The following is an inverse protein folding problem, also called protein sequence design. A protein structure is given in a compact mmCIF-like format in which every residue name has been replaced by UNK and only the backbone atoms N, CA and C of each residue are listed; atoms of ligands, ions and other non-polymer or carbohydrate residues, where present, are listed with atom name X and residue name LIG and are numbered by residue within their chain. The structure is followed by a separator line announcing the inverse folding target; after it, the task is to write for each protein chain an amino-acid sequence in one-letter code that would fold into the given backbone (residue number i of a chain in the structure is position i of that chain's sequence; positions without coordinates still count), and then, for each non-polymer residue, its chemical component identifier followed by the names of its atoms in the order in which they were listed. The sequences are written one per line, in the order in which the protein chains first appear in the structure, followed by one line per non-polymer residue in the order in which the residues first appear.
data_IF_544197653037
#
_entry.id   IF_544197653037
#
_cell.length_a   1.000
_cell.length_b   1.000
_cell.length_c   1.000
_cell.angle_alpha   90.00
_cell.angle_beta   90.00
_cell.angle_gamma   90.00
#
_symmetry.space_group_name_H-M   'P 1'
#
loop_
_entity.id
_entity.type
_entity.pdbx_description
1 polymer ?
#
# COMPACT_ATOMS: atom_id res chain seq x y z
N UNK A 1 3.73 -17.24 -40.58
CA UNK A 1 3.13 -15.78 -39.82
C UNK A 1 2.27 -16.30 -38.58
N UNK A 2 3.55 -16.80 -37.12
CA UNK A 2 2.93 -17.15 -36.31
C UNK A 2 3.21 -16.02 -34.97
N UNK A 3 2.09 -15.35 -35.07
CA UNK A 3 1.71 -14.49 -33.94
C UNK A 3 1.09 -15.21 -32.82
N UNK A 4 1.98 -16.40 -32.15
CA UNK A 4 1.22 -16.90 -31.00
C UNK A 4 2.08 -17.33 -29.46
N UNK A 5 2.76 -16.86 -29.41
CA UNK A 5 3.86 -17.13 -27.64
C UNK A 5 2.92 -16.12 -26.72
N UNK A 6 3.14 -14.73 -27.42
CA UNK A 6 2.94 -13.71 -26.16
C UNK A 6 2.10 -13.50 -25.40
N UNK A 7 0.83 -13.27 -26.40
CA UNK A 7 -0.82 -13.67 -26.24
C UNK A 7 -1.52 -14.40 -24.81
N UNK A 8 -0.41 -15.69 -24.52
CA UNK A 8 -0.33 -17.07 -23.85
C UNK A 8 -0.58 -16.77 -22.45
N UNK A 9 1.02 -15.96 -22.53
CA UNK A 9 1.52 -15.55 -21.14
C UNK A 9 1.03 -14.21 -20.30
N UNK A 10 0.24 -13.46 -21.45
CA UNK A 10 -0.48 -12.05 -20.27
C UNK A 10 -1.95 -13.01 -20.19
N UNK A 11 -2.28 -13.42 -21.39
CA UNK A 11 -3.60 -14.46 -20.51
C UNK A 11 -3.60 -15.02 -19.41
N UNK A 12 -2.34 -15.90 -19.31
CA UNK A 12 -2.22 -16.72 -18.22
C UNK A 12 -1.45 -15.60 -16.74
N UNK A 13 -0.95 -14.53 -16.91
CA UNK A 13 -0.87 -13.75 -15.66
C UNK A 13 -1.66 -13.07 -15.19
N UNK A 14 -2.74 -12.54 -16.25
CA UNK A 14 -4.06 -11.97 -15.98
C UNK A 14 -5.22 -12.97 -15.32
N UNK A 15 -5.32 -14.22 -15.75
CA UNK A 15 -6.15 -15.31 -15.31
C UNK A 15 -5.41 -15.27 -13.84
N UNK A 16 -4.05 -16.11 -13.38
CA UNK A 16 -3.66 -15.85 -12.03
C UNK A 16 -4.23 -14.68 -11.36
N UNK A 17 -4.12 -13.11 -11.63
CA UNK A 17 -4.36 -11.93 -11.15
C UNK A 17 -6.03 -12.20 -10.66
N UNK A 18 -7.01 -12.73 -11.41
CA UNK A 18 -8.43 -12.79 -10.92
C UNK A 18 -8.30 -14.12 -9.76
N UNK A 19 -7.65 -15.12 -9.93
CA UNK A 19 -7.68 -15.87 -8.96
C UNK A 19 -6.92 -15.16 -8.00
N UNK A 20 -6.78 -14.19 -7.47
CA UNK A 20 -6.28 -13.70 -6.31
C UNK A 20 -7.75 -12.97 -5.62
N UNK A 21 -8.82 -13.14 -6.05
CA UNK A 21 -10.12 -13.06 -5.32
C UNK A 21 -10.49 -14.36 -4.93
N UNK A 22 -9.94 -15.45 -4.92
CA UNK A 22 -10.19 -16.76 -4.23
C UNK A 22 -9.14 -16.83 -2.77
N UNK A 23 -8.30 -15.94 -2.60
CA UNK A 23 -7.62 -15.74 -1.70
C UNK A 23 -8.12 -15.29 -0.69
N UNK A 24 -9.15 -14.48 -0.78
CA UNK A 24 -10.17 -13.89 0.51
C UNK A 24 -10.80 -15.35 1.20
N UNK A 25 -10.80 -16.45 0.92
CA UNK A 25 -11.24 -17.49 1.67
C UNK A 25 -9.50 -18.36 2.65
N UNK A 26 -8.99 -17.50 3.25
CA UNK A 26 -7.41 -17.56 3.44
C UNK A 26 -7.92 -16.70 4.60
N UNK A 27 -8.34 -17.69 5.84
CA UNK A 27 -8.67 -17.45 7.28
C UNK A 27 -7.23 -16.94 7.83
N UNK A 28 -6.31 -17.10 7.68
CA UNK A 28 -4.95 -17.22 8.15
C UNK A 28 -4.43 -15.00 7.75
N UNK A 29 -4.76 -15.49 6.39
CA UNK A 29 -4.00 -13.96 6.03
C UNK A 29 -5.10 -12.96 6.42
N UNK A 30 -6.38 -13.06 6.32
CA UNK A 30 -7.43 -12.23 6.87
C UNK A 30 -7.40 -11.95 8.14
N UNK A 31 -7.07 -12.92 8.89
CA UNK A 31 -7.05 -12.60 10.66
C UNK A 31 -5.31 -11.76 10.68
N UNK A 32 -4.50 -11.76 10.22
CA UNK A 32 -3.58 -11.03 10.31
C UNK A 32 -3.75 -9.56 9.73
N UNK A 33 -4.18 -9.41 8.35
CA UNK A 33 -4.79 -8.47 7.93
C UNK A 33 -5.64 -7.26 9.06
N UNK A 34 -6.97 -7.85 9.67
CA UNK A 34 -7.65 -7.71 10.66
C UNK A 34 -6.94 -6.93 11.65
N UNK A 35 -6.19 -7.96 12.30
CA UNK A 35 -4.98 -7.58 13.44
C UNK A 35 -4.11 -6.20 12.91
N UNK A 36 -3.62 -5.98 11.34
CA UNK A 36 -3.11 -5.49 10.97
C UNK A 36 -3.78 -3.86 11.07
N UNK A 37 -5.02 -3.45 10.46
CA UNK A 37 -5.52 -2.42 10.58
C UNK A 37 -6.77 -2.22 11.26
N UNK A 38 -6.69 -2.98 12.48
CA UNK A 38 -7.93 -3.07 13.48
C UNK A 38 -6.62 -2.57 14.57
N UNK A 39 -5.63 -3.24 15.06
CA UNK A 39 -4.35 -2.61 15.73
C UNK A 39 -4.19 -1.32 15.47
N UNK A 40 -3.56 -0.81 14.15
CA UNK A 40 -3.34 0.34 13.58
C UNK A 40 -4.32 1.44 13.74
N UNK A 41 -5.57 1.26 13.57
CA UNK A 41 -6.52 2.32 13.70
C UNK A 41 -6.46 2.42 15.67
N UNK A 42 -6.75 1.60 16.06
CA UNK A 42 -6.76 1.72 17.75
C UNK A 42 -5.80 2.83 18.35
N UNK A 43 -4.22 2.31 17.70
CA UNK A 43 -3.22 2.64 18.38
C UNK A 43 -2.96 4.51 17.45
N UNK A 44 -3.63 4.78 16.30
CA UNK A 44 -3.80 5.60 15.63
C UNK A 44 -4.77 6.37 16.69
N UNK A 45 -6.04 6.16 17.10
CA UNK A 45 -7.13 6.51 18.13
C UNK A 45 -6.14 7.51 19.44
N UNK A 46 -5.35 6.49 19.74
CA UNK A 46 -4.78 6.88 20.91
C UNK A 46 -4.02 7.88 20.74
N UNK A 47 -3.09 7.84 19.89
CA UNK A 47 -2.28 9.20 19.40
C UNK A 47 -3.07 10.13 18.99
N UNK A 48 -4.54 10.24 18.48
CA UNK A 48 -5.00 11.49 18.59
C UNK A 48 -5.45 12.11 19.69
N UNK A 49 -5.94 11.08 20.39
CA UNK A 49 -6.32 11.52 22.03
C UNK A 49 -5.09 12.11 22.79
N UNK A 50 -3.94 11.74 22.26
CA UNK A 50 -2.87 12.11 22.97
C UNK A 50 -2.24 13.39 22.72
N UNK A 51 -2.33 13.72 21.26
CA UNK A 51 -2.24 15.04 20.61
C UNK A 51 -3.22 16.20 21.39
N UNK A 52 -4.94 15.91 21.40
CA UNK A 52 -5.90 16.56 21.66
C UNK A 52 -5.51 16.92 23.29
N UNK A 53 -4.24 16.21 24.09
CA UNK A 53 -4.08 16.76 25.82
C UNK A 53 -2.89 17.35 25.38
N UNK A 54 -2.26 17.95 24.23
CA UNK A 54 -0.93 18.37 23.83
C UNK A 54 0.09 17.52 24.74
N UNK A 55 -0.09 15.80 24.63
CA UNK A 55 1.28 15.27 24.91
C UNK A 55 2.22 14.42 23.33
N UNK A 56 2.92 15.31 23.27
CA UNK A 56 3.17 15.03 21.60
C UNK A 56 4.02 13.88 21.56
N UNK A 57 4.77 13.96 23.16
CA UNK A 57 5.88 12.59 23.17
C UNK A 57 4.90 11.05 23.12
N UNK A 58 3.88 11.36 23.92
CA UNK A 58 2.70 10.31 24.13
C UNK A 58 2.37 9.49 22.42
N UNK A 59 1.66 10.77 21.95
CA UNK A 59 1.44 10.99 20.28
C UNK A 59 2.36 10.06 19.55
N UNK A 60 3.77 10.43 19.33
CA UNK A 60 4.65 10.22 18.94
C UNK A 60 5.16 8.59 19.29
N UNK A 61 4.96 7.94 20.44
CA UNK A 61 5.34 6.68 20.57
C UNK A 61 4.41 5.57 19.85
N UNK A 62 2.59 6.33 20.27
CA UNK A 62 1.51 5.44 19.48
C UNK A 62 1.66 5.80 18.20
N UNK A 63 2.07 7.13 17.38
CA UNK A 63 2.26 6.97 16.12
C UNK A 63 2.88 5.92 15.71
N UNK A 64 4.05 5.93 16.06
CA UNK A 64 5.13 4.82 16.02
C UNK A 64 5.14 3.13 15.93
N UNK A 65 4.24 3.03 17.72
CA UNK A 65 3.51 1.85 17.62
C UNK A 65 2.92 1.09 16.74
N UNK A 66 1.68 2.41 15.83
CA UNK A 66 0.75 1.68 14.76
C UNK A 66 1.15 1.75 13.76
N UNK A 67 2.54 2.08 13.10
CA UNK A 67 3.49 1.56 11.65
C UNK A 67 4.31 0.94 12.06
N UNK A 68 4.54 0.40 13.45
CA UNK A 68 5.67 -0.52 13.66
C UNK A 68 4.60 -1.66 13.34
N UNK A 69 3.34 -2.07 14.26
CA UNK A 69 1.75 -3.11 14.55
C UNK A 69 1.55 -3.20 12.55
N UNK A 70 0.96 -2.18 11.76
CA UNK A 70 1.10 -1.99 10.44
C UNK A 70 1.86 -3.22 9.57
N UNK A 71 3.01 -2.33 9.54
CA UNK A 71 4.44 -2.80 8.83
C UNK A 71 4.47 -4.29 8.98
N UNK A 72 4.59 -4.80 10.26
CA UNK A 72 5.12 -6.24 10.54
C UNK A 72 4.26 -7.25 10.25
N UNK A 73 2.79 -6.91 10.66
CA UNK A 73 1.53 -7.79 10.06
C UNK A 73 1.48 -7.40 9.02
N UNK A 74 1.44 -6.85 8.32
CA UNK A 74 1.00 -6.88 7.13
C UNK A 74 2.04 -7.54 6.16
N UNK A 75 3.31 -7.62 6.53
CA UNK A 75 4.43 -8.69 5.77
C UNK A 75 4.41 -10.04 6.71
N UNK A 76 3.76 -10.17 7.29
CA UNK A 76 3.21 -11.58 8.16
C UNK A 76 2.22 -12.15 7.35
N UNK A 77 1.40 -11.27 6.96
CA UNK A 77 -0.01 -11.74 5.69
C UNK A 77 0.64 -11.82 4.58
N UNK A 78 1.39 -10.82 4.10
CA UNK A 78 2.40 -11.36 2.44
C UNK A 78 2.70 -12.63 2.50
N UNK A 79 4.32 -12.71 4.11
CA UNK A 79 4.95 -14.10 3.79
C UNK A 79 3.20 -15.03 3.43
N UNK A 80 2.29 -15.13 4.51
CA UNK A 80 1.55 -16.42 4.41
C UNK A 80 0.49 -16.41 2.89
N UNK A 81 0.20 -15.50 2.32
CA UNK A 81 -0.19 -15.33 0.99
C UNK A 81 1.23 -15.80 -0.36
N UNK A 82 2.07 -15.57 -0.06
CA UNK A 82 3.16 -16.34 -1.12
C UNK A 82 3.18 -17.45 -1.05
N UNK A 83 3.37 -17.93 0.60
CA UNK A 83 3.51 -19.53 0.67
C UNK A 83 2.20 -19.99 -0.39
N UNK A 84 0.66 -19.75 0.22
CA UNK A 84 -0.22 -20.39 -0.80
C UNK A 84 0.73 -19.88 -2.82
N UNK A 85 0.93 -18.75 -2.78
CA UNK A 85 1.16 -18.67 -4.12
C UNK A 85 1.92 -19.37 -4.94
N UNK A 86 3.27 -19.83 -3.54
CA UNK A 86 4.14 -20.90 -4.25
C UNK A 86 3.11 -22.71 -4.23
N UNK A 87 1.87 -22.45 -3.82
CA UNK A 87 1.69 -23.98 -3.77
C UNK A 87 2.12 -24.69 -2.46
N UNK A 88 2.46 -24.03 -1.42
CA UNK A 88 2.95 -24.39 -0.22
C UNK A 88 1.79 -24.41 0.52
N UNK A 89 2.03 -25.33 1.83
CA UNK A 89 1.13 -25.09 2.73
C UNK A 89 1.46 -23.89 3.76
N UNK A 90 0.36 -22.62 4.28
CA UNK A 90 0.77 -21.57 4.68
C UNK A 90 0.86 -21.67 5.53
N UNK A 91 2.15 -21.00 6.50
CA UNK A 91 2.35 -21.02 8.01
C UNK A 91 1.64 -20.55 8.68
N UNK A 92 1.80 -21.22 10.16
CA UNK A 92 0.73 -20.53 11.50
C UNK A 92 0.82 -18.88 11.35
N UNK A 93 -0.33 -18.04 11.96
CA UNK A 93 -0.17 -16.91 12.05
C UNK A 93 1.22 -16.24 12.89
N UNK A 94 1.57 -17.18 14.39
CA UNK A 94 2.86 -17.02 15.33
C UNK A 94 3.57 -17.07 14.43
N UNK A 95 4.19 -18.39 13.55
CA UNK A 95 5.08 -17.99 12.89
C UNK A 95 5.46 -17.31 11.88
N UNK A 96 4.68 -16.90 11.07
CA UNK A 96 4.81 -15.74 10.14
C UNK A 96 5.07 -14.38 10.63
N UNK A 97 4.50 -14.06 11.86
CA UNK A 97 5.05 -12.83 12.47
C UNK A 97 6.11 -13.25 12.92
N UNK A 98 6.69 -14.38 13.49
CA UNK A 98 8.26 -14.13 13.86
C UNK A 98 9.12 -14.33 12.30
N UNK A 99 8.80 -14.68 11.58
CA UNK A 99 9.46 -14.79 10.07
C UNK A 99 9.24 -13.43 9.75
N UNK A 100 8.19 -12.91 9.76
CA UNK A 100 7.91 -11.23 9.39
C UNK A 100 9.11 -10.22 10.08
N UNK A 101 9.15 -10.40 11.39
CA UNK A 101 10.55 -9.54 12.61
C UNK A 101 11.76 -10.10 11.63
N UNK A 102 12.17 -11.20 10.93
CA UNK A 102 13.56 -11.12 10.62
C UNK A 102 13.37 -10.93 8.90
N UNK A 103 12.38 -10.84 8.15
CA UNK A 103 12.43 -10.33 6.50
C UNK A 103 12.31 -9.06 6.33
N UNK A 104 10.99 -8.32 7.69
CA UNK A 104 10.87 -6.76 7.11
C UNK A 104 12.01 -5.77 7.45
N UNK A 105 13.40 -6.13 8.28
CA UNK A 105 14.00 -5.22 8.16
C UNK A 105 14.83 -5.31 6.33
N UNK A 106 14.63 -6.11 5.87
CA UNK A 106 15.29 -6.67 4.50
C UNK A 106 14.61 -5.76 3.64
N UNK A 107 13.55 -5.69 3.50
CA UNK A 107 12.38 -4.83 2.63
C UNK A 107 12.34 -3.29 3.31
N UNK A 108 12.80 -2.87 4.69
CA UNK A 108 13.00 -1.63 5.15
C UNK A 108 14.40 -1.19 4.56
N UNK A 109 15.51 -1.91 4.01
CA UNK A 109 16.37 -1.54 3.48
C UNK A 109 16.46 -1.72 2.20
N UNK A 110 15.68 -2.48 1.53
CA UNK A 110 15.34 -1.88 0.06
C UNK A 110 14.73 -0.91 -0.12
N UNK A 111 14.00 -0.89 0.51
CA UNK A 111 12.79 1.00 0.27
C UNK A 111 13.68 2.38 0.56
N UNK A 112 14.54 1.89 1.57
CA UNK A 112 15.58 2.80 2.25
C UNK A 112 16.91 2.91 0.96
N UNK A 113 17.15 1.76 0.34
CA UNK A 113 18.20 2.35 -0.46
C UNK A 113 17.55 2.87 -2.40
N UNK A 114 16.54 2.49 -2.49
CA UNK A 114 15.58 3.02 -3.43
C UNK A 114 15.53 4.67 -3.16
N UNK A 115 14.69 4.88 -1.95
CA UNK A 115 14.54 6.23 -1.79
C UNK A 115 15.62 7.34 -1.77
N UNK A 116 17.35 6.42 -0.86
CA UNK A 116 18.46 7.20 -1.77
C UNK A 116 18.56 7.40 -2.86
N UNK A 117 18.54 6.58 -3.88
CA UNK A 117 18.47 6.74 -5.29
C UNK A 117 17.62 8.03 -5.56
N UNK A 118 15.97 7.77 -5.48
CA UNK A 118 15.02 9.14 -5.63
C UNK A 118 15.71 10.20 -5.10
N UNK A 119 16.19 10.09 -3.57
CA UNK A 119 16.99 11.51 -3.34
C UNK A 119 17.90 12.44 -3.68
N UNK A 120 19.18 11.16 -4.28
CA UNK A 120 19.68 11.46 -5.15
C UNK A 120 19.75 12.19 -6.59
N UNK A 121 18.39 11.76 -7.35
CA UNK A 121 17.89 12.05 -8.35
C UNK A 121 17.54 13.39 -8.27
N UNK A 122 16.79 13.76 -6.84
CA UNK A 122 16.05 14.70 -7.14
C UNK A 122 17.54 15.82 -6.44
N UNK A 123 18.07 15.55 -5.59
CA UNK A 123 19.45 16.75 -5.25
C UNK A 123 20.14 17.20 -6.76
N UNK A 124 20.06 16.41 -7.53
CA UNK A 124 20.80 16.32 -8.79
C UNK A 124 19.95 17.76 -9.33
N UNK A 125 18.68 17.00 -9.54
CA UNK A 125 17.54 18.74 -10.12
C UNK A 125 17.79 19.26 -9.32
N UNK A 126 17.61 19.79 -8.28
CA UNK A 126 17.57 20.85 -7.07
C UNK A 126 18.81 21.81 -7.37
N UNK A 127 19.59 21.08 -8.00
CA UNK A 127 20.97 21.71 -7.68
C UNK A 127 21.10 22.27 -9.22
N UNK A 128 20.81 21.45 -10.32
CA UNK A 128 20.48 22.14 -11.79
C UNK A 128 19.98 23.49 -11.49
N UNK A 129 18.38 23.30 -10.89
CA UNK A 129 17.51 24.43 -10.35
C UNK A 129 18.19 25.55 -9.79
N UNK A 130 19.22 25.36 -8.79
CA UNK A 130 20.18 26.58 -8.28
C UNK A 130 20.78 27.13 -8.91
N UNK A 131 21.63 25.78 -9.55
CA UNK A 131 22.76 26.50 -10.21
C UNK A 131 21.93 27.21 -11.77
N UNK A 132 20.79 27.64 -11.78
CA UNK A 132 20.27 28.31 -12.75
C UNK A 132 19.95 29.51 -12.25
N UNK A 133 20.43 30.26 -10.64
CA UNK A 133 19.93 30.97 -10.71
C UNK A 133 21.62 32.42 -11.22
N UNK A 134 22.36 31.62 -11.70
CA UNK A 134 23.76 32.00 -12.23
C UNK A 134 23.55 33.56 -12.89
N UNK A 135 23.36 33.97 -13.24
CA UNK A 135 23.00 35.23 -14.71
C UNK A 135 23.94 35.11 -15.81
N UNK A 136 25.15 34.50 -16.31
CA UNK A 136 25.33 34.04 -17.32
C UNK A 136 24.90 32.96 -18.13
N UNK A 137 25.30 31.78 -17.04
CA UNK A 137 24.35 30.13 -17.88
C UNK A 137 22.74 30.22 -16.98
N UNK A 138 22.12 31.11 -16.51
CA UNK A 138 20.75 30.50 -15.51
C UNK A 138 19.92 30.07 -16.84
N UNK A 139 19.44 30.91 -17.88
CA UNK A 139 18.48 30.40 -18.94
C UNK A 139 18.73 28.77 -19.33
N UNK A 140 20.07 28.85 -20.02
CA UNK A 140 20.63 27.67 -20.49
C UNK A 140 20.66 26.45 -19.49
N UNK A 141 20.42 26.67 -18.36
CA UNK A 141 20.41 25.82 -17.37
C UNK A 141 19.22 25.15 -16.93
N UNK A 142 18.12 26.32 -16.67
CA UNK A 142 16.85 26.10 -16.75
C UNK A 142 16.32 25.59 -17.59
N UNK A 143 16.88 26.10 -18.97
CA UNK A 143 15.99 24.68 -20.20
C UNK A 143 16.31 23.55 -19.56
N UNK A 144 17.86 22.71 -19.89
CA UNK A 144 18.38 21.84 -19.71
C UNK A 144 17.78 20.91 -18.19
N UNK A 145 17.42 21.71 -16.98
CA UNK A 145 17.04 21.40 -16.00
C UNK A 145 15.26 20.91 -16.15
N UNK A 146 14.42 21.64 -16.89
CA UNK A 146 13.55 21.25 -16.87
C UNK A 146 13.28 20.22 -18.37
N UNK A 147 13.96 20.20 -19.64
CA UNK A 147 13.94 18.97 -20.78
C UNK A 147 14.59 17.50 -20.12
N UNK A 148 15.47 17.98 -19.22
CA UNK A 148 16.12 16.64 -18.14
C UNK A 148 15.15 16.06 -17.31
N UNK A 149 15.34 17.27 -16.35
CA UNK A 149 14.50 16.57 -14.92
C UNK A 149 12.78 16.26 -14.86
N UNK A 150 12.27 17.14 -16.06
CA UNK A 150 10.88 16.47 -16.08
C UNK A 150 10.40 15.08 -16.48
N UNK A 151 11.35 14.69 -17.81
CA UNK A 151 11.00 13.10 -17.26
C UNK A 151 11.82 12.22 -16.82
N UNK A 152 13.06 12.77 -16.57
CA UNK A 152 13.60 11.95 -15.05
C UNK A 152 12.62 11.64 -14.13
N UNK A 153 12.45 12.96 -13.37
CA UNK A 153 11.65 12.51 -12.34
C UNK A 153 10.16 11.96 -12.47
N UNK A 154 9.70 12.24 -13.91
CA UNK A 154 8.59 11.19 -13.96
C UNK A 154 8.60 9.97 -14.44
N UNK A 155 9.48 9.17 -15.24
CA UNK A 155 9.94 8.06 -15.22
C UNK A 155 10.60 7.37 -13.64
N UNK A 156 10.91 8.13 -12.76
CA UNK A 156 11.44 7.88 -11.46
C UNK A 156 10.03 7.33 -10.49
N UNK A 157 9.42 8.76 -10.36
CA UNK A 157 7.94 8.30 -9.89
C UNK A 157 7.29 7.36 -10.36
N UNK A 158 7.38 7.27 -11.50
CA UNK A 158 6.09 6.23 -12.30
C UNK A 158 6.79 4.41 -11.75
N UNK A 159 7.84 4.55 -12.13
CA UNK A 159 8.89 3.16 -11.63
C UNK A 159 8.56 2.79 -10.47
N UNK A 160 8.80 4.14 -9.13
CA UNK A 160 8.34 3.90 -7.76
C UNK A 160 7.26 3.52 -7.09
N UNK A 161 6.29 3.72 -7.89
CA UNK A 161 4.57 3.36 -7.79
C UNK A 161 4.46 1.96 -8.42
N UNK A 162 4.79 2.00 -9.35
CA UNK A 162 4.54 0.97 -10.46
C UNK A 162 5.33 -0.20 -10.43
N UNK A 163 6.04 -0.13 -9.77
CA UNK A 163 7.32 -1.51 -10.10
C UNK A 163 7.84 -1.85 -8.71
N UNK A 164 8.59 -0.77 -8.05
CA UNK A 164 9.36 -0.80 -6.94
C UNK A 164 8.16 -1.43 -5.45
N UNK A 165 7.16 -0.54 -5.15
CA UNK A 165 6.24 -0.90 -4.95
C UNK A 165 5.70 -2.60 -4.80
N UNK A 166 4.96 -2.53 -5.92
CA UNK A 166 4.55 -3.99 -6.13
C UNK A 166 5.68 -5.48 -6.07
N UNK A 167 6.46 -4.68 -6.25
CA UNK A 167 7.93 -6.07 -6.66
C UNK A 167 8.25 -6.25 -5.51
N UNK A 168 9.10 -5.10 -4.43
CA UNK A 168 10.05 -5.14 -3.64
C UNK A 168 9.50 -6.12 -2.52
N UNK A 169 8.35 -5.91 -1.63
CA UNK A 169 7.84 -7.00 -1.16
C UNK A 169 7.56 -8.45 -1.19
N UNK A 170 6.75 -8.62 -2.61
CA UNK A 170 6.98 -10.13 -2.64
C UNK A 170 8.55 -10.47 -3.13
N UNK A 171 9.22 -9.89 -3.64
CA UNK A 171 10.88 -10.40 -3.64
C UNK A 171 11.35 -11.29 -1.92
N UNK A 172 11.21 -9.81 -1.14
CA UNK A 172 11.55 -10.62 0.12
C UNK A 172 10.75 -11.83 0.93
N UNK A 173 9.49 -11.66 0.35
CA UNK A 173 8.58 -12.77 1.00
C UNK A 173 8.98 -14.06 0.35
N UNK A 174 9.65 -14.04 -0.86
CA UNK A 174 10.19 -15.34 -1.52
C UNK A 174 11.60 -15.51 -1.19
N UNK A 175 12.05 -14.83 -0.48
CA UNK A 175 13.52 -15.01 0.06
C UNK A 175 14.69 -14.70 -0.06
N UNK A 176 14.33 -13.34 -1.41
CA UNK A 176 15.34 -13.15 -1.82
C UNK A 176 16.34 -11.68 -1.34
N UNK A 177 17.15 -11.89 -1.25
CA UNK A 177 18.66 -10.86 -0.43
C UNK A 177 18.18 -9.28 -0.85
N UNK A 178 18.62 -8.58 -0.18
CA UNK A 178 18.42 -6.59 -0.50
C UNK A 178 19.15 -6.75 -1.93
N UNK A 179 20.59 -7.38 -2.08
CA UNK A 179 20.99 -7.30 -3.12
C UNK A 179 20.24 -7.73 -4.11
N UNK A 180 19.96 -8.98 -4.12
CA UNK A 180 19.06 -9.41 -5.33
C UNK A 180 17.94 -8.66 -5.88
N UNK A 181 17.17 -8.36 -4.93
CA UNK A 181 15.83 -7.62 -4.71
C UNK A 181 16.14 -6.64 -5.19
N UNK A 182 17.35 -5.49 -5.03
CA UNK A 182 17.52 -4.49 -5.96
C UNK A 182 17.73 -4.76 -7.43
N UNK A 183 18.84 -6.11 -7.70
CA UNK A 183 18.74 -6.34 -8.89
C UNK A 183 18.18 -6.91 -9.89
N UNK A 184 16.95 -7.10 -9.49
CA UNK A 184 16.05 -7.67 -9.51
C UNK A 184 14.73 -6.55 -10.32
N UNK A 185 14.83 -5.87 -9.62
CA UNK A 185 14.04 -4.05 -9.38
C UNK A 185 14.79 -3.47 -10.68
N UNK A 186 15.82 -3.20 -10.44
CA UNK A 186 16.90 -2.59 -11.90
C UNK A 186 17.15 -3.76 -13.39
N UNK A 187 16.18 -4.95 -12.91
CA UNK A 187 16.32 -5.43 -14.63
C UNK A 187 15.07 -4.97 -14.79
N UNK A 188 13.98 -5.42 -13.95
CA UNK A 188 12.41 -5.20 -14.83
C UNK A 188 12.37 -3.81 -14.63
N UNK A 189 12.51 -2.49 -14.42
CA UNK A 189 13.10 -1.44 -14.49
C UNK A 189 13.63 -1.20 -15.92
N UNK A 190 14.75 -1.80 -16.77
CA UNK A 190 15.52 -1.89 -17.95
C UNK A 190 14.74 -2.65 -19.30
N UNK A 191 14.37 -3.44 -18.75
CA UNK A 191 13.94 -4.57 -19.82
C UNK A 191 12.52 -4.61 -19.91
N UNK A 192 11.55 -4.81 -18.94
CA UNK A 192 10.36 -5.25 -18.95
C UNK A 192 9.71 -3.99 -18.24
N UNK A 193 9.66 -2.68 -18.18
CA UNK A 193 8.87 -1.41 -17.30
C UNK A 193 7.32 -1.70 -18.01
N UNK A 194 7.21 -1.83 -19.18
CA UNK A 194 5.90 -1.65 -19.41
C UNK A 194 4.85 -2.95 -19.61
N UNK A 195 5.77 -4.23 -19.60
CA UNK A 195 4.94 -5.35 -19.00
C UNK A 195 4.65 -5.20 -17.34
N UNK A 196 5.37 -4.98 -16.81
CA UNK A 196 5.48 -5.31 -15.42
C UNK A 196 4.57 -3.87 -14.90
N UNK A 197 4.75 -2.39 -15.65
CA UNK A 197 3.14 -1.35 -15.68
C UNK A 197 2.16 -2.30 -15.60
N UNK A 198 2.06 -2.84 -17.06
CA UNK A 198 0.51 -3.23 -17.34
C UNK A 198 0.24 -4.33 -16.53
N UNK A 199 0.51 -5.16 -15.74
CA UNK A 199 0.28 -6.06 -14.63
C UNK A 199 -0.12 -5.74 -13.30
N UNK A 200 0.49 -4.43 -12.80
CA UNK A 200 0.83 -3.46 -12.10
C UNK A 200 -0.70 -3.18 -11.95
N UNK A 201 -0.75 -2.48 -12.93
CA UNK A 201 -1.96 -1.71 -13.22
C UNK A 201 -3.10 -2.29 -13.39
N UNK A 202 -3.22 -3.68 -13.72
CA UNK A 202 -4.34 -4.80 -13.34
C UNK A 202 -4.70 -5.13 -12.31
N UNK A 203 -3.70 -5.65 -11.37
CA UNK A 203 -3.67 -5.95 -9.75
C UNK A 203 -4.45 -4.56 -9.43
N UNK A 204 -3.94 -3.47 -9.55
CA UNK A 204 -4.68 -2.07 -9.03
C UNK A 204 -5.76 -2.29 -9.52
N UNK A 205 -6.60 -2.14 -10.46
CA UNK A 205 -8.07 -1.58 -11.18
C UNK A 205 -8.63 -2.95 -10.16
N UNK A 206 -7.95 -3.99 -10.49
CA UNK A 206 -8.48 -5.74 -9.27
C UNK A 206 -8.74 -5.28 -7.64
N UNK A 207 -7.71 -4.69 -7.18
CA UNK A 207 -8.07 -4.40 -6.36
C UNK A 207 -8.91 -3.09 -5.94
N UNK A 208 -9.39 -1.71 -6.84
CA UNK A 208 -10.07 -0.90 -6.74
C UNK A 208 -11.31 -0.86 -6.97
N UNK A 209 -11.52 -2.15 -7.80
CA UNK A 209 -13.07 -2.87 -8.05
C UNK A 209 -13.47 -3.38 -6.76
N UNK A 210 -12.69 -4.44 -6.03
CA UNK A 210 -13.08 -4.81 -4.61
C UNK A 210 -13.02 -3.81 -3.65
N UNK A 211 -12.33 -3.26 -3.47
CA UNK A 211 -12.43 -1.59 -2.47
C UNK A 211 -14.03 -0.88 -2.97
N UNK A 212 -14.03 -0.59 -4.15
CA UNK A 212 -15.00 0.16 -4.50
C UNK A 212 -16.95 -0.80 -4.28
N UNK A 213 -16.64 -2.15 -4.33
CA UNK A 213 -17.83 -3.04 -4.05
C UNK A 213 -18.02 -3.02 -2.15
N UNK A 214 -17.05 -2.92 -1.39
CA UNK A 214 -16.57 -2.78 -0.48
C UNK A 214 -17.49 -1.72 0.45
N UNK A 215 -16.82 -0.40 -0.02
CA UNK A 215 -17.28 0.88 0.14
C UNK A 215 -18.85 1.10 -0.18
N UNK A 216 -18.84 0.39 -1.17
CA UNK A 216 -20.49 1.04 -0.76
C UNK A 216 -20.88 0.11 -0.34
N UNK A 217 -21.06 -1.00 -0.15
CA UNK A 217 -21.76 -2.09 1.77
C UNK A 217 -21.29 -0.89 2.72
N UNK A 218 -20.32 -0.86 2.77
CA UNK A 218 -19.93 0.35 3.96
C UNK A 218 -20.62 1.31 3.99
N UNK A 219 -20.82 2.66 3.06
CA UNK A 219 -21.87 3.69 2.58
C UNK A 219 -23.18 3.41 2.99
N UNK A 220 -23.81 2.33 2.43
CA UNK A 220 -25.40 1.74 2.67
C UNK A 220 -25.65 1.78 3.80
N UNK A 221 -24.80 0.55 4.57
CA UNK A 221 -24.55 0.20 5.75
C UNK A 221 -24.50 1.58 6.77
N UNK A 222 -23.82 2.34 6.89
CA UNK A 222 -23.73 3.33 7.58
C UNK A 222 -24.73 4.84 7.70
N UNK A 223 -25.05 4.84 6.05
CA UNK A 223 -26.17 5.47 6.41
C UNK A 223 -27.62 5.27 6.71
N UNK A 224 -27.59 3.74 6.56
CA UNK A 224 -28.94 2.99 7.51
C UNK A 224 -28.63 3.08 8.74
N UNK A 225 -27.89 2.58 9.60
CA UNK A 225 -27.41 3.35 10.85
C UNK A 225 -27.67 4.43 11.26
N UNK A 226 -26.63 5.62 10.45
CA UNK A 226 -27.28 6.86 11.27
C UNK A 226 -28.92 7.73 10.91
N UNK A 227 -29.66 7.09 10.52
CA UNK A 227 -30.46 7.36 9.96
C UNK A 227 -31.67 6.67 11.40
N UNK A 228 -31.37 5.31 11.97
CA UNK A 228 -32.02 4.86 12.78
C UNK A 228 -31.19 5.24 14.15
N UNK A 229 -29.90 5.52 14.27
CA UNK A 229 -29.49 6.36 15.27
C UNK A 229 -30.32 7.83 15.63
N UNK A 230 -30.70 8.77 14.58
CA UNK A 230 -31.20 9.73 14.71
C UNK A 230 -32.10 9.80 15.17
N UNK A 231 -33.20 8.55 14.53
CA UNK A 231 -34.79 8.58 14.97
C UNK A 231 -34.74 7.98 16.19
N UNK A 232 -33.65 7.11 17.20
CA UNK A 232 -33.76 6.07 18.33
C UNK A 232 -33.11 7.16 19.17
N UNK A 233 -32.05 7.89 18.98
CA UNK A 233 -31.46 8.63 20.49
C UNK A 233 -31.84 10.00 20.06
N UNK A 234 -32.78 10.73 19.48
CA UNK A 234 -33.19 11.94 19.47
C UNK A 234 -31.68 12.78 19.39
N UNK A 235 -30.66 12.49 19.16
CA UNK A 235 -29.10 12.80 19.05
C UNK A 235 -28.99 13.83 17.66
N UNK A 236 -28.43 14.74 17.78
CA UNK A 236 -28.15 16.00 16.56
C UNK A 236 -26.86 15.40 16.06
N UNK A 237 -26.74 14.30 15.56
CA UNK A 237 -25.30 13.90 15.37
C UNK A 237 -25.47 14.45 14.07
N UNK A 238 -24.15 15.49 13.72
CA UNK A 238 -23.64 15.74 12.17
C UNK A 238 -23.22 14.54 11.38
N UNK A 239 -24.42 14.15 10.34
CA UNK A 239 -24.03 12.97 9.48
C UNK A 239 -22.75 13.55 8.77
N UNK A 240 -22.16 14.09 8.48
CA UNK A 240 -21.24 14.33 7.10
C UNK A 240 -19.64 13.78 8.13
N UNK A 241 -19.25 14.35 9.40
CA UNK A 241 -18.31 13.96 10.03
C UNK A 241 -17.96 12.58 10.37
N UNK A 242 -19.37 11.57 10.54
CA UNK A 242 -19.35 9.85 10.84
C UNK A 242 -19.05 9.42 9.21
N UNK A 243 -20.05 9.88 8.49
CA UNK A 243 -19.49 9.31 6.66
C UNK A 243 -17.92 9.74 6.36
N UNK A 244 -17.36 10.63 6.57
CA UNK A 244 -16.21 11.01 6.37
C UNK A 244 -15.08 10.06 7.50
N UNK A 245 -15.59 9.72 8.62
CA UNK A 245 -14.66 8.79 9.56
C UNK A 245 -15.11 7.63 8.56
N UNK A 246 -15.82 6.92 7.84
CA UNK A 246 -15.93 5.53 8.05
C UNK A 246 -15.07 5.37 6.56
N UNK A 247 -14.87 6.29 5.74
CA UNK A 247 -13.55 6.68 4.75
C UNK A 247 -12.08 6.65 5.37
N UNK A 248 -11.72 6.97 6.77
CA UNK A 248 -10.83 6.98 7.14
C UNK A 248 -10.48 8.21 7.41
N UNK A 249 -11.20 9.32 6.94
CA UNK A 249 -10.97 10.57 6.70
C UNK A 249 -10.96 11.17 8.59
N UNK A 250 -10.64 11.17 9.40
CA UNK A 250 -9.96 11.58 10.77
C UNK A 250 -10.74 12.85 10.99
N UNK A 251 -11.85 13.82 12.21
CA UNK A 251 -12.10 14.69 12.09
C UNK A 251 -10.86 15.31 12.15
N UNK A 252 -10.26 16.18 11.55
CA UNK A 252 -9.57 17.76 11.33
C UNK A 252 -10.49 18.73 13.02
N UNK A 253 -10.01 18.23 13.83
CA UNK A 253 -10.50 19.16 14.43
C UNK A 253 -9.90 20.56 14.41
N UNK A 254 -10.21 21.84 14.00
CA UNK A 254 -10.24 22.92 13.93
C UNK A 254 -9.18 23.30 15.29
N UNK A 255 -7.97 24.18 15.38
CA UNK A 255 -7.55 24.56 16.56
C UNK A 255 -8.59 24.92 17.48
N UNK A 256 -9.27 24.94 18.68
CA UNK A 256 -10.15 25.42 19.46
C UNK A 256 -11.72 24.84 19.28
N UNK A 257 -11.62 24.15 18.49
CA UNK A 257 -12.70 23.15 18.33
C UNK A 257 -13.46 22.96 20.08
N UNK A 258 -14.89 23.06 20.21
CA UNK A 258 -15.03 22.61 21.32
C UNK A 258 -15.01 20.86 21.72
N UNK A 259 -14.32 20.31 22.74
CA UNK A 259 -14.30 18.66 23.01
C UNK A 259 -15.87 18.26 22.42
N UNK A 260 -15.66 17.33 22.02
CA UNK A 260 -16.17 16.04 21.16
C UNK A 260 -17.42 15.17 22.30
N UNK A 261 -18.82 15.29 22.14
CA UNK A 261 -19.37 14.61 23.36
C UNK A 261 -19.09 13.21 23.38
N UNK A 262 -19.13 12.08 24.39
CA UNK A 262 -18.42 10.78 24.42
C UNK A 262 -19.12 10.02 23.73
N UNK A 263 -20.60 9.99 23.28
CA UNK A 263 -21.06 9.15 21.91
C UNK A 263 -20.39 9.73 20.94
N UNK A 264 -19.96 11.05 20.32
CA UNK A 264 -19.52 10.82 19.00
C UNK A 264 -18.22 10.95 18.95
N UNK A 265 -17.67 10.21 20.36
CA UNK A 265 -16.40 9.87 20.10
C UNK A 265 -16.36 8.75 19.91
N UNK A 266 -17.33 7.94 20.35
CA UNK A 266 -17.37 6.35 20.65
C UNK A 266 -18.06 6.26 18.81
N UNK A 267 -18.89 6.96 18.91
CA UNK A 267 -19.05 6.91 17.14
C UNK A 267 -18.23 6.82 15.80
N UNK A 268 -17.43 7.74 16.10
CA UNK A 268 -16.22 8.03 15.36
C UNK A 268 -15.01 6.87 15.83
N UNK A 269 -15.05 6.26 16.56
CA UNK A 269 -14.20 5.04 16.89
C UNK A 269 -14.67 3.72 16.39
N UNK A 270 -15.84 3.54 16.46
CA UNK A 270 -16.96 2.16 15.56
C UNK A 270 -16.80 2.91 13.90
N UNK A 271 -16.44 4.08 13.76
CA UNK A 271 -16.40 4.32 12.13
C UNK A 271 -15.41 4.67 11.59
N UNK A 272 -14.24 4.34 12.05
CA UNK A 272 -12.43 4.01 12.22
C UNK A 272 -12.47 2.27 12.25
N UNK A 273 -12.96 1.70 13.12
CA UNK A 273 -12.89 -0.07 12.81
C UNK A 273 -13.50 -0.51 11.91
N UNK A 274 -14.90 0.29 11.82
CA UNK A 274 -15.54 -0.46 10.10
C UNK A 274 -14.63 -0.04 8.60
N UNK A 275 -13.68 0.60 9.08
CA UNK A 275 -13.32 1.22 7.87
C UNK A 275 -12.34 0.60 7.78
N UNK A 276 -11.33 -0.05 8.85
CA UNK A 276 -10.11 -0.95 9.23
C UNK A 276 -10.34 -2.34 8.92
N UNK A 277 -11.69 -2.70 9.22
CA UNK A 277 -12.31 -3.92 8.27
C UNK A 277 -12.47 -4.16 6.83
N UNK A 278 -13.07 -2.74 6.36
CA UNK A 278 -13.31 -2.60 5.19
C UNK A 278 -12.15 -2.71 4.20
N UNK A 279 -10.76 -2.14 4.98
CA UNK A 279 -9.91 -2.79 4.32
C UNK A 279 -9.26 -3.60 3.99
N UNK A 280 -9.22 -5.33 5.00
CA UNK A 280 -9.40 -6.57 4.97
C UNK A 280 -8.87 -7.19 3.61
N UNK A 281 -10.43 -7.14 3.05
CA UNK A 281 -10.87 -7.57 2.08
C UNK A 281 -10.01 -7.27 0.76
N UNK A 282 -9.58 -5.95 0.53
CA UNK A 282 -9.30 -5.09 -0.75
C UNK A 282 -7.60 -5.76 -0.56
N UNK A 283 -7.01 -5.18 0.91
CA UNK A 283 -5.61 -5.54 1.42
C UNK A 283 -5.33 -7.40 0.99
N UNK A 284 -6.48 -8.28 1.26
CA UNK A 284 -6.13 -10.15 0.75
C UNK A 284 -5.60 -9.66 -0.82
N UNK A 285 -6.66 -9.19 -1.15
CA UNK A 285 -6.23 -9.37 -3.15
C UNK A 285 -5.36 -8.67 -3.12
N UNK A 286 -5.16 -7.40 -2.92
CA UNK A 286 -3.82 -6.74 -2.89
C UNK A 286 -2.60 -7.66 -2.82
N UNK A 287 -2.17 -7.74 -1.87
CA UNK A 287 -0.97 -8.54 -1.13
C UNK A 287 -1.24 -10.16 -2.03
N UNK A 288 -1.94 -10.77 -2.32
CA UNK A 288 -2.10 -11.59 -3.25
C UNK A 288 -1.76 -11.47 -4.44
N UNK A 289 -2.45 -10.64 -5.15
CA UNK A 289 -1.86 -10.24 -6.58
C UNK A 289 -0.43 -9.64 -6.66
N UNK A 290 -0.13 -8.89 -5.74
CA UNK A 290 1.68 -8.59 -5.64
C UNK A 290 2.30 -10.02 -5.96
N UNK A 291 2.06 -10.95 -5.20
CA UNK A 291 2.30 -12.19 -5.07
C UNK A 291 2.25 -12.78 -6.53
N UNK A 292 1.55 -13.11 -6.95
CA UNK A 292 1.02 -13.42 -8.41
C UNK A 292 1.87 -12.83 -9.70
N UNK A 293 1.58 -11.48 -9.42
CA UNK A 293 2.26 -10.51 -10.29
C UNK A 293 4.02 -10.51 -10.38
N UNK A 294 4.81 -11.21 -9.20
CA UNK A 294 6.19 -11.18 -8.93
C UNK A 294 6.95 -12.81 -9.04
N UNK A 295 5.65 -13.52 -9.31
CA UNK A 295 5.77 -14.84 -9.80
C UNK A 295 5.39 -15.04 -11.96
N UNK A 296 4.55 -14.27 -11.82
CA UNK A 296 4.44 -14.02 -13.46
C UNK A 296 5.33 -13.59 -14.30
N UNK A 297 6.24 -12.69 -13.52
CA UNK A 297 7.50 -11.57 -13.76
C UNK A 297 8.51 -12.86 -13.93
N UNK A 298 8.66 -13.55 -12.55
CA UNK A 298 10.05 -14.20 -12.51
C UNK A 298 10.23 -15.58 -13.47
N UNK A 299 8.60 -16.25 -13.81
CA UNK A 299 8.47 -17.31 -14.80
C UNK A 299 8.94 -17.07 -16.26
N UNK A 300 8.71 -15.77 -16.21
CA UNK A 300 8.67 -14.96 -18.06
C UNK A 300 10.07 -14.61 -18.20
N UNK A 301 11.01 -14.94 -16.98
CA UNK A 301 12.36 -14.66 -17.08
C UNK A 301 13.06 -16.14 -17.18
N UNK A 302 12.70 -16.97 -17.04
CA UNK A 302 13.54 -18.73 -16.77
C UNK A 302 13.02 -18.98 -18.58
N UNK A 303 11.71 -18.98 -18.71
CA UNK A 303 11.58 -19.19 -20.55
C UNK A 303 12.46 -18.16 -21.45
N UNK A 304 13.67 -19.37 -22.11
CA UNK A 304 14.02 -18.66 -23.17
C UNK A 304 13.88 -17.69 -24.31
N UNK A 305 14.52 -16.83 -24.47
CA UNK A 305 13.68 -16.27 -25.91
C UNK A 305 13.20 -16.64 -26.88
N UNK A 306 12.16 -17.16 -27.80
CA UNK A 306 11.97 -17.91 -28.87
C UNK A 306 12.96 -17.26 -29.79
N UNK A 307 13.49 -18.12 -30.33
CA UNK A 307 14.61 -18.68 -31.46
C UNK A 307 14.25 -17.43 -33.16
#
# INVERSE_FOLDING_TARGET
MRVQPVEHGALQALNAVLQSIESVRNARALYLLMLAFAGAGLLMTLAQGALAREAGAAAALWLAAAFFSLFYTTNAAGLVLMDEACGREPRLPGDALRDALRCAHRLLAVVLCVLAVAALLLAVVLGLLWASRLPALGPTLLGAAVALGVPALGLAGVALVALVGPLAAPAVWAGLDVRQTLALLLHQVRRRFAHALMLSAAVSLLTATVAGLVSVVVLAGGRALLALAVGVLDIDLAPQPLLAALFGQGLRLAPGAPALSPATQAALTGAGLVFALGLVVPGVVYLRGLCELFLALRRSDDDPPPP
#
